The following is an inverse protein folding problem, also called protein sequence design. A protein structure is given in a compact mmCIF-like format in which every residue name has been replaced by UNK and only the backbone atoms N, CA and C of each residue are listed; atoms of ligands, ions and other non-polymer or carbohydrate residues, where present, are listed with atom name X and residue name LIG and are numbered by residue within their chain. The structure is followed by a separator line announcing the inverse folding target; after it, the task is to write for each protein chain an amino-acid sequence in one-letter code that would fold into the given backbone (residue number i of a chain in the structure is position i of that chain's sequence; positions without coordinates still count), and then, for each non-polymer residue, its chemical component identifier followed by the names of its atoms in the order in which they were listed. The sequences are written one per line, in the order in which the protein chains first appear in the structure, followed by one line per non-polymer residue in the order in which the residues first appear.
data_IF_578441137003
#
_entry.id   IF_578441137003
#
_cell.length_a   1.000
_cell.length_b   1.000
_cell.length_c   1.000
_cell.angle_alpha   90.00
_cell.angle_beta   90.00
_cell.angle_gamma   90.00
#
_symmetry.space_group_name_H-M   'P 1'
#
loop_
_entity.id
_entity.type
_entity.pdbx_description
1 polymer ?
#
# COMPACT_ATOMS: atom_id res chain seq x y z
N UNK A 1 24.77 -0.02 -7.08
CA UNK A 1 24.30 1.69 -6.76
C UNK A 1 25.89 2.63 -7.00
N UNK A 2 26.69 2.26 -7.13
CA UNK A 2 27.59 3.00 -8.34
C UNK A 2 27.84 2.76 -9.54
N UNK A 3 27.27 1.29 -10.37
CA UNK A 3 27.02 1.54 -11.54
C UNK A 3 26.18 2.36 -12.17
N UNK A 4 25.00 2.32 -11.40
CA UNK A 4 24.14 3.70 -11.94
C UNK A 4 24.61 5.40 -11.70
N UNK A 5 25.30 5.31 -10.78
CA UNK A 5 25.90 6.37 -10.84
C UNK A 5 26.66 6.60 -11.84
N UNK A 6 27.45 6.01 -12.18
CA UNK A 6 28.44 5.89 -13.48
C UNK A 6 27.24 6.03 -14.76
N UNK A 7 26.78 5.54 -15.25
CA UNK A 7 25.78 5.33 -16.25
C UNK A 7 25.44 6.65 -16.21
N UNK A 8 24.49 7.63 -15.29
CA UNK A 8 23.90 8.88 -15.19
C UNK A 8 25.16 9.74 -15.41
N UNK A 9 26.46 9.85 -14.97
CA UNK A 9 27.11 10.86 -15.45
C UNK A 9 27.81 10.69 -16.73
N UNK A 10 28.02 9.38 -17.65
CA UNK A 10 28.08 9.02 -18.73
C UNK A 10 26.94 10.05 -19.55
N UNK A 11 25.49 9.71 -19.24
CA UNK A 11 24.65 10.02 -20.16
C UNK A 11 24.78 11.65 -20.12
N UNK A 12 24.71 12.20 -18.92
CA UNK A 12 24.77 14.15 -18.64
C UNK A 12 26.28 14.16 -20.03
N UNK A 13 27.38 13.35 -19.31
CA UNK A 13 28.32 14.07 -20.58
C UNK A 13 27.64 13.83 -22.00
N UNK A 14 27.16 13.00 -22.70
CA UNK A 14 26.48 12.55 -23.96
C UNK A 14 25.66 13.96 -24.12
N UNK A 15 24.58 14.01 -23.23
CA UNK A 15 23.78 15.22 -23.29
C UNK A 15 24.14 16.85 -23.61
N UNK A 16 25.50 17.28 -22.50
CA UNK A 16 26.47 18.31 -22.63
C UNK A 16 26.76 18.66 -23.74
N UNK A 17 27.41 17.23 -24.08
CA UNK A 17 28.30 17.35 -25.96
C UNK A 17 27.06 17.49 -26.84
N UNK A 18 25.97 17.07 -26.97
CA UNK A 18 24.82 17.52 -27.49
C UNK A 18 24.33 18.33 -27.97
N UNK A 19 24.20 19.29 -26.42
CA UNK A 19 23.34 20.67 -26.67
C UNK A 19 25.02 21.78 -26.78
N UNK A 20 26.31 21.26 -26.88
CA UNK A 20 27.43 22.28 -27.06
C UNK A 20 27.45 21.63 -28.90
N UNK A 21 27.43 20.86 -29.26
CA UNK A 21 27.47 20.36 -31.11
C UNK A 21 26.26 21.69 -31.66
N UNK A 22 24.94 21.24 -31.12
CA UNK A 22 23.79 22.15 -31.16
C UNK A 22 24.39 23.67 -31.33
N UNK A 23 24.34 24.21 -29.97
CA UNK A 23 24.61 25.68 -29.82
C UNK A 23 25.91 26.15 -30.93
N UNK A 24 27.09 25.47 -31.37
CA UNK A 24 27.48 25.74 -32.50
C UNK A 24 27.40 25.83 -33.55
N UNK A 25 26.24 24.47 -34.39
CA UNK A 25 25.80 24.38 -35.69
C UNK A 25 24.66 25.32 -35.77
N UNK A 26 24.36 26.01 -35.48
CA UNK A 26 22.95 27.25 -35.62
C UNK A 26 23.58 28.71 -35.39
N UNK A 27 23.65 29.53 -36.18
CA UNK A 27 24.07 30.79 -36.19
C UNK A 27 22.26 31.77 -36.67
N UNK A 28 21.36 30.46 -36.79
CA UNK A 28 19.57 31.39 -37.34
C UNK A 28 18.97 29.89 -36.44
N UNK A 29 18.38 30.59 -35.83
CA UNK A 29 17.39 29.48 -34.96
C UNK A 29 16.52 29.23 -35.82
N UNK A 30 15.61 28.23 -36.08
CA UNK A 30 14.46 28.03 -36.69
C UNK A 30 13.66 27.59 -35.09
N UNK A 31 12.28 27.54 -35.19
CA UNK A 31 11.38 27.22 -34.15
C UNK A 31 11.47 25.85 -33.37
N UNK A 32 11.87 24.99 -34.20
CA UNK A 32 12.45 23.77 -33.97
C UNK A 32 13.73 23.21 -33.30
N UNK A 33 14.32 24.23 -33.82
CA UNK A 33 15.69 24.12 -33.43
C UNK A 33 16.07 24.43 -31.67
N UNK A 34 14.83 25.57 -31.30
CA UNK A 34 14.96 26.10 -30.39
C UNK A 34 14.54 25.23 -29.17
N UNK A 35 13.07 24.79 -29.67
CA UNK A 35 13.18 23.62 -29.19
C UNK A 35 12.99 22.41 -28.46
N UNK A 36 14.29 21.64 -29.46
CA UNK A 36 14.97 20.50 -29.29
C UNK A 36 16.04 20.77 -28.33
N UNK A 37 16.84 22.22 -28.03
CA UNK A 37 17.46 22.86 -27.35
C UNK A 37 17.23 22.96 -25.91
N UNK A 38 15.99 23.27 -25.81
CA UNK A 38 15.13 23.38 -24.43
C UNK A 38 15.08 22.11 -23.91
N UNK A 39 14.61 21.18 -24.90
CA UNK A 39 14.20 19.71 -24.40
C UNK A 39 15.60 18.80 -23.90
N UNK A 40 17.05 19.23 -24.49
CA UNK A 40 17.73 18.83 -24.21
C UNK A 40 18.40 19.74 -22.89
N UNK A 41 18.01 20.80 -22.79
CA UNK A 41 18.91 21.34 -21.14
C UNK A 41 17.63 21.15 -20.45
N UNK A 42 16.41 20.69 -20.15
CA UNK A 42 15.82 19.94 -19.10
C UNK A 42 15.97 18.43 -18.91
N UNK A 43 16.26 17.71 -20.22
CA UNK A 43 17.16 16.79 -19.88
C UNK A 43 18.49 16.49 -19.18
N UNK A 44 18.98 17.56 -19.25
CA UNK A 44 20.20 17.74 -18.80
C UNK A 44 19.98 18.13 -16.80
N UNK A 45 18.65 18.87 -16.66
CA UNK A 45 18.08 19.03 -15.25
C UNK A 45 17.96 18.34 -14.53
N UNK A 46 17.35 17.46 -15.70
CA UNK A 46 16.71 16.10 -14.75
C UNK A 46 18.14 14.97 -14.48
N UNK A 47 18.93 14.69 -15.20
CA UNK A 47 20.13 14.17 -15.34
C UNK A 47 20.96 15.07 -13.71
N UNK A 48 21.04 15.80 -13.77
CA UNK A 48 21.85 16.34 -12.55
C UNK A 48 20.98 16.17 -10.60
N UNK A 49 19.81 16.68 -11.28
CA UNK A 49 19.20 16.06 -10.12
C UNK A 49 19.04 14.22 -9.83
N UNK A 50 19.04 13.88 -10.75
CA UNK A 50 19.20 12.06 -10.32
C UNK A 50 20.44 11.66 -9.56
N UNK A 51 21.44 12.64 -10.25
CA UNK A 51 22.88 12.49 -9.82
C UNK A 51 23.26 13.37 -8.30
N UNK A 52 22.34 14.10 -8.10
CA UNK A 52 22.78 14.66 -6.49
C UNK A 52 22.14 13.86 -5.89
N UNK A 53 20.55 13.17 -6.14
CA UNK A 53 20.26 12.38 -5.26
C UNK A 53 20.99 11.24 -4.97
N UNK A 54 21.91 10.82 -5.88
CA UNK A 54 22.34 8.95 -5.76
C UNK A 54 23.60 9.69 -4.85
N UNK A 55 24.38 10.68 -5.19
CA UNK A 55 25.65 11.23 -4.39
C UNK A 55 25.17 11.45 -3.05
N UNK A 56 24.06 12.33 -2.92
CA UNK A 56 23.79 12.54 -1.42
C UNK A 56 22.92 12.27 -0.81
N UNK A 57 22.32 11.38 -1.25
CA UNK A 57 21.42 10.27 -0.32
C UNK A 57 19.66 11.02 -0.54
N UNK A 58 20.06 12.71 -0.38
CA UNK A 58 19.14 13.83 -0.12
C UNK A 58 18.66 14.11 -0.97
N UNK A 59 16.96 14.73 -1.17
CA UNK A 59 16.27 15.38 -1.75
C UNK A 59 17.42 16.86 -2.27
N UNK A 60 17.07 16.91 -4.06
CA UNK A 60 18.29 18.28 -4.49
C UNK A 60 17.39 19.31 -4.19
N UNK A 61 18.13 20.51 -3.51
CA UNK A 61 17.33 22.07 -3.23
C UNK A 61 16.56 21.78 -2.01
N UNK A 62 16.93 20.59 -0.85
CA UNK A 62 16.21 20.77 0.31
C UNK A 62 17.34 21.27 0.84
N UNK A 63 17.31 22.40 1.39
CA UNK A 63 18.29 22.54 2.72
C UNK A 63 17.55 21.68 4.21
N UNK A 64 16.67 20.80 4.33
CA UNK A 64 16.38 19.80 5.68
C UNK A 64 16.56 18.97 5.06
N UNK A 65 16.95 17.93 5.40
CA UNK A 65 16.59 16.25 4.97
C UNK A 65 14.72 15.55 5.42
N UNK A 66 15.05 14.10 4.88
CA UNK A 66 13.43 13.75 5.22
C UNK A 66 13.47 13.35 6.38
N UNK A 67 14.62 13.47 7.74
CA UNK A 67 14.56 13.44 9.11
C UNK A 67 14.22 14.48 9.73
N UNK A 68 14.42 15.58 9.41
CA UNK A 68 13.98 16.84 10.27
C UNK A 68 12.92 17.95 8.82
N UNK A 69 11.57 17.28 8.85
CA UNK A 69 10.56 17.94 8.41
C UNK A 69 9.89 18.83 8.62
N UNK A 70 9.42 19.94 8.40
CA UNK A 70 8.46 20.83 8.97
C UNK A 70 6.86 20.46 9.32
N UNK A 71 6.65 21.51 10.43
CA UNK A 71 5.45 20.55 10.32
C UNK A 71 4.24 20.20 9.39
N UNK A 72 3.56 21.11 8.73
CA UNK A 72 3.28 21.03 7.86
C UNK A 72 3.56 20.21 6.86
N UNK A 73 4.59 19.51 6.64
CA UNK A 73 4.90 18.05 6.01
C UNK A 73 4.93 17.07 6.66
N UNK A 74 4.98 16.92 8.17
CA UNK A 74 5.11 15.47 9.01
C UNK A 74 3.15 15.54 9.00
N UNK A 75 2.40 16.35 9.31
CA UNK A 75 1.00 16.96 9.62
C UNK A 75 0.21 16.42 8.24
N UNK A 76 -0.61 15.06 7.66
CA UNK A 76 -1.29 14.77 6.80
C UNK A 76 -3.08 15.38 7.46
N UNK A 77 -3.78 15.72 6.93
CA UNK A 77 -5.29 15.55 6.34
C UNK A 77 -5.86 14.46 7.26
N UNK A 78 -6.21 13.80 8.10
CA UNK A 78 -7.19 12.67 8.33
C UNK A 78 -8.78 13.04 8.67
N UNK A 79 -9.65 12.02 8.41
CA UNK A 79 -11.03 12.50 9.04
C UNK A 79 -10.46 11.75 10.94
N UNK A 80 -10.69 12.79 11.50
CA UNK A 80 -10.95 12.43 13.14
C UNK A 80 -11.29 11.29 13.78
N UNK A 81 -12.43 10.26 12.65
CA UNK A 81 -13.36 9.64 13.12
C UNK A 81 -12.26 8.26 13.03
N UNK A 82 -11.30 8.63 11.85
CA UNK A 82 -10.63 7.16 11.58
C UNK A 82 -9.12 7.66 12.16
N UNK A 83 -9.14 8.53 12.40
CA UNK A 83 -7.64 9.25 13.89
C UNK A 83 -8.07 8.27 14.78
N UNK A 84 -9.24 8.15 15.43
CA UNK A 84 -9.56 7.55 16.57
C UNK A 84 -9.50 6.39 16.88
N UNK A 85 -9.64 6.00 15.58
CA UNK A 85 -9.57 4.37 15.29
C UNK A 85 -8.49 3.60 15.83
N UNK A 86 -7.17 4.27 15.52
CA UNK A 86 -5.77 3.70 15.68
C UNK A 86 -5.55 4.59 17.36
N UNK A 87 -5.81 5.48 17.60
CA UNK A 87 -5.55 6.35 18.95
C UNK A 87 -6.02 5.07 20.30
N UNK A 88 -7.24 4.39 20.00
CA UNK A 88 -7.67 3.98 21.40
C UNK A 88 -7.35 2.62 20.25
N UNK A 89 -7.49 1.51 21.06
CA UNK A 89 -7.18 0.20 20.66
C UNK A 89 -9.27 -0.38 20.77
N UNK A 90 -9.94 0.91 21.29
CA UNK A 90 -11.11 0.69 21.13
C UNK A 90 -11.66 1.24 19.97
N UNK A 91 -12.41 -0.01 19.28
CA UNK A 91 -13.24 0.82 18.38
C UNK A 91 -13.33 1.52 16.90
N UNK A 92 -12.28 1.07 16.10
CA UNK A 92 -11.91 1.21 14.63
C UNK A 92 -13.23 1.50 14.00
N UNK A 93 -14.08 2.60 13.94
CA UNK A 93 -14.93 3.04 12.96
C UNK A 93 -16.00 1.90 12.45
N UNK A 94 -16.13 0.87 13.52
CA UNK A 94 -17.34 -0.30 12.85
C UNK A 94 -18.51 0.42 13.73
N UNK A 95 -19.50 0.44 13.52
CA UNK A 95 -20.80 0.70 14.35
C UNK A 95 -21.22 -0.62 14.83
N UNK A 96 -20.27 -1.52 14.80
CA UNK A 96 -20.12 -2.79 15.80
C UNK A 96 -20.54 -2.50 17.30
N UNK A 97 -20.40 -1.90 17.82
CA UNK A 97 -20.27 -1.84 19.49
C UNK A 97 -21.23 -3.09 20.22
N UNK A 98 -20.81 -4.38 19.60
CA UNK A 98 -21.39 -5.19 20.46
C UNK A 98 -21.03 -5.30 21.42
N UNK A 99 -22.41 -5.53 22.78
CA UNK A 99 -22.30 -6.01 24.05
C UNK A 99 -21.48 -7.30 24.09
N UNK A 100 -20.44 -7.29 25.69
CA UNK A 100 -20.45 -8.39 26.10
C UNK A 100 -21.38 -9.54 25.62
N UNK A 101 -22.29 -9.55 25.74
CA UNK A 101 -23.57 -10.33 25.52
C UNK A 101 -23.29 -10.96 24.20
N UNK A 102 -23.33 -9.81 23.75
CA UNK A 102 -23.10 -9.96 22.23
C UNK A 102 -22.16 -10.84 21.91
N UNK A 103 -20.87 -10.38 21.75
CA UNK A 103 -19.25 -11.72 21.94
C UNK A 103 -19.19 -12.60 22.21
N UNK A 104 -20.96 -12.66 23.71
CA UNK A 104 -20.43 -14.18 23.93
C UNK A 104 -21.34 -15.13 23.04
N UNK A 105 -22.56 -14.67 22.47
CA UNK A 105 -23.21 -15.13 21.62
C UNK A 105 -22.09 -15.98 20.04
N UNK A 106 -21.73 -14.63 19.89
CA UNK A 106 -20.97 -15.02 18.98
C UNK A 106 -19.81 -16.28 19.29
N UNK A 107 -19.81 -16.07 20.46
CA UNK A 107 -18.16 -16.76 20.76
C UNK A 107 -18.72 -18.42 21.43
N UNK A 108 -20.05 -18.70 21.65
CA UNK A 108 -20.95 -20.00 22.00
C UNK A 108 -21.48 -20.59 20.37
N UNK A 109 -21.69 -19.31 19.10
CA UNK A 109 -22.16 -20.28 17.82
C UNK A 109 -20.77 -20.89 17.27
N UNK A 110 -19.56 -20.03 17.62
CA UNK A 110 -18.57 -20.55 16.63
C UNK A 110 -17.88 -21.59 17.79
N UNK A 111 -18.45 -22.30 18.97
CA UNK A 111 -17.76 -23.12 19.66
C UNK A 111 -17.98 -24.30 19.18
N UNK A 112 -18.41 -24.46 18.53
CA UNK A 112 -19.00 -25.90 17.44
C UNK A 112 -18.11 -26.43 16.60
N UNK A 113 -17.34 -25.05 15.84
CA UNK A 113 -16.66 -25.11 14.77
C UNK A 113 -14.74 -26.36 15.05
N UNK A 114 -14.63 -27.11 14.38
CA UNK A 114 -13.31 -26.82 14.25
C UNK A 114 -12.13 -25.97 13.88
N UNK A 115 -11.55 -25.88 14.70
CA UNK A 115 -10.21 -25.19 14.41
C UNK A 115 -9.88 -24.82 12.75
N UNK A 116 -9.95 -25.72 12.08
CA UNK A 116 -9.53 -25.44 10.48
C UNK A 116 -11.25 -24.80 10.05
N UNK A 117 -12.01 -25.33 10.25
CA UNK A 117 -13.52 -24.67 9.60
C UNK A 117 -13.48 -23.07 10.90
N UNK A 118 -13.57 -22.68 11.81
CA UNK A 118 -13.39 -21.83 12.29
C UNK A 118 -12.82 -20.69 11.83
N UNK A 119 -11.15 -21.26 11.25
CA UNK A 119 -10.13 -20.36 11.01
C UNK A 119 -10.59 -20.23 9.65
N UNK A 120 -11.10 -20.75 8.82
CA UNK A 120 -11.79 -20.63 7.37
C UNK A 120 -12.98 -19.69 6.89
N UNK A 121 -13.68 -19.92 8.49
CA UNK A 121 -15.02 -18.93 8.37
C UNK A 121 -14.51 -17.22 8.55
N UNK A 122 -13.76 -17.33 10.06
CA UNK A 122 -13.61 -16.05 10.22
C UNK A 122 -12.49 -15.39 9.12
N UNK A 123 -11.84 -15.76 8.46
CA UNK A 123 -10.93 -15.13 7.34
C UNK A 123 -12.10 -14.80 6.39
N UNK A 124 -13.17 -15.59 6.04
CA UNK A 124 -14.04 -15.32 4.74
C UNK A 124 -15.14 -14.16 5.45
N UNK A 125 -15.44 -14.56 6.82
CA UNK A 125 -16.62 -13.66 7.17
C UNK A 125 -16.47 -12.26 8.05
N UNK A 126 -15.42 -12.51 8.89
CA UNK A 126 -14.72 -11.83 9.34
C UNK A 126 -13.89 -10.66 8.98
N UNK A 127 -12.70 -11.32 8.42
CA UNK A 127 -11.48 -10.48 7.46
C UNK A 127 -11.98 -10.04 5.76
N UNK A 128 -13.19 -10.69 5.73
CA UNK A 128 -13.95 -10.97 4.32
C UNK A 128 -12.67 -10.78 3.20
N UNK A 129 -11.89 -12.06 3.76
CA UNK A 129 -10.95 -12.58 2.20
C UNK A 129 -11.40 -13.68 1.13
N UNK A 130 -11.02 -13.50 0.06
CA UNK A 130 -11.29 -14.22 -0.95
C UNK A 130 -10.86 -15.69 -0.13
N UNK A 131 -11.55 -17.19 -1.29
CA UNK A 131 -11.37 -18.28 -0.93
C UNK A 131 -9.99 -18.45 -1.18
N UNK A 132 -9.53 -18.02 -2.43
CA UNK A 132 -8.15 -17.96 -3.14
C UNK A 132 -7.44 -17.50 -1.87
N UNK A 133 -7.29 -16.52 -1.79
CA UNK A 133 -6.37 -15.98 -0.76
C UNK A 133 -6.52 -16.35 0.61
N UNK A 134 -7.15 -17.17 0.85
CA UNK A 134 -7.51 -18.45 2.28
C UNK A 134 -6.50 -19.46 1.74
N UNK A 135 -6.92 -20.06 0.56
CA UNK A 135 -6.62 -21.53 0.13
C UNK A 135 -4.60 -21.01 0.53
N UNK A 136 -4.37 -19.61 0.10
CA UNK A 136 -3.19 -19.27 -0.52
C UNK A 136 -2.21 -19.47 1.26
N UNK A 137 -3.07 -18.23 2.24
CA UNK A 137 -2.54 -18.22 3.73
C UNK A 137 -2.30 -19.78 4.58
N UNK A 138 -3.49 -20.63 4.27
CA UNK A 138 -3.51 -21.63 4.84
C UNK A 138 -2.57 -22.64 4.00
N UNK A 139 -2.12 -22.86 3.16
CA UNK A 139 -1.42 -23.75 2.01
C UNK A 139 -2.60 -24.95 1.87
N UNK A 140 -4.04 -24.42 1.41
CA UNK A 140 -4.91 -25.78 1.52
C UNK A 140 -5.10 -25.29 -0.21
N UNK A 141 -6.09 -25.95 -0.70
CA UNK A 141 -6.53 -26.05 -2.16
C UNK A 141 -7.75 -24.89 -1.88
N UNK A 142 -8.80 -24.33 -2.70
CA UNK A 142 -9.29 -23.40 -2.65
C UNK A 142 -10.93 -24.36 -2.92
N UNK A 143 -11.29 -25.74 -2.95
CA UNK A 143 -11.53 -26.71 -2.66
C UNK A 143 -11.76 -27.12 -1.49
N UNK A 144 -11.30 -26.80 -0.63
CA UNK A 144 -10.91 -27.41 0.64
C UNK A 144 -11.26 -26.20 1.74
N UNK A 145 -10.86 -24.70 1.10
CA UNK A 145 -11.25 -23.81 1.58
C UNK A 145 -13.16 -23.94 2.33
N UNK A 146 -13.89 -24.09 0.99
CA UNK A 146 -15.19 -23.85 0.49
C UNK A 146 -15.71 -25.00 0.89
N UNK A 147 -15.21 -26.10 1.28
CA UNK A 147 -15.80 -27.30 1.78
C UNK A 147 -16.19 -27.18 3.24
N UNK A 148 -14.77 -26.41 3.87
CA UNK A 148 -14.72 -25.95 5.71
C UNK A 148 -15.47 -25.22 5.59
N UNK A 149 -15.51 -24.15 4.86
CA UNK A 149 -17.00 -23.28 5.23
C UNK A 149 -18.36 -23.30 4.87
N UNK A 150 -19.04 -24.34 4.09
CA UNK A 150 -20.16 -25.01 3.92
C UNK A 150 -19.90 -25.60 5.20
N UNK A 151 -19.57 -26.43 5.45
CA UNK A 151 -19.33 -27.46 7.27
C UNK A 151 -19.64 -26.46 7.86
N UNK A 152 -18.89 -25.61 8.14
CA UNK A 152 -18.76 -23.96 9.60
C UNK A 152 -20.43 -23.28 9.29
N UNK A 153 -21.15 -23.40 8.17
CA UNK A 153 -22.12 -22.56 8.08
C UNK A 153 -23.21 -23.61 8.35
N UNK A 154 -23.44 -25.21 7.79
CA UNK A 154 -24.33 -25.49 8.56
C UNK A 154 -24.30 -26.38 10.06
N UNK A 155 -23.41 -26.09 10.14
CA UNK A 155 -22.94 -26.42 12.11
C UNK A 155 -23.47 -25.13 12.71
N UNK A 156 -22.95 -24.03 12.30
CA UNK A 156 -23.36 -22.18 12.97
C UNK A 156 -24.85 -22.76 12.82
N UNK A 157 -25.82 -22.85 12.05
CA UNK A 157 -27.36 -22.93 11.43
C UNK A 157 -28.00 -23.99 12.22
N UNK A 158 -27.42 -25.24 12.59
CA UNK A 158 -27.95 -25.71 13.34
C UNK A 158 -28.11 -25.24 15.25
N UNK A 159 -26.74 -24.73 15.73
CA UNK A 159 -26.18 -24.34 16.86
C UNK A 159 -27.25 -23.09 17.16
N UNK A 160 -27.62 -22.55 16.13
CA UNK A 160 -28.35 -20.83 16.19
C UNK A 160 -30.10 -21.64 16.44
N UNK A 161 -30.49 -22.69 15.63
CA UNK A 161 -31.93 -22.98 16.14
C UNK A 161 -31.67 -23.47 17.23
N UNK A 162 -30.70 -24.79 17.76
CA UNK A 162 -30.74 -25.04 18.85
C UNK A 162 -30.36 -24.89 20.09
N UNK A 163 -29.47 -23.33 20.15
CA UNK A 163 -28.95 -22.96 21.25
C UNK A 163 -29.75 -22.22 22.28
N UNK A 164 -30.28 -21.92 23.14
CA UNK A 164 -31.09 -20.70 23.68
C UNK A 164 -30.38 -19.76 24.22
N UNK A 165 -29.57 -19.34 24.23
CA UNK A 165 -28.47 -18.70 23.85
C UNK A 165 -28.57 -17.56 22.44
N UNK A 166 -28.75 -17.80 21.55
CA UNK A 166 -29.09 -17.87 20.29
C UNK A 166 -30.69 -17.39 19.48
N UNK A 167 -31.60 -18.23 20.67
CA UNK A 167 -32.86 -18.04 20.13
C UNK A 167 -33.10 -16.21 20.44
N UNK A 168 -33.54 -15.60 19.81
CA UNK A 168 -34.39 -14.48 19.81
C UNK A 168 -35.53 -14.10 18.99
#
# INVERSE_FOLDING_TARGET
MQDLLKEYKETRRQLKWAYEARRESEKVLDNQAITERQLLSEMIGDVEYVIEWLETGRRPGNRRGIERQAAYQRERLMDPVRMQAFAARSTAGSPANLTEWQLHQIEDALCVLSERERECYVLSHGECFTHSQIADMLGITKSSVDTHIKRAQQKISERVMSSLFLVG
#
